data_IF_560053763546
#
_entry.id   IF_560053763546
#
_cell.length_a   1.000
_cell.length_b   1.000
_cell.length_c   1.000
_cell.angle_alpha   90.00
_cell.angle_beta   90.00
_cell.angle_gamma   90.00
#
_symmetry.space_group_name_H-M   'P 1'
#
loop_
_entity.id
_entity.type
_entity.pdbx_description
1 polymer ?
#
# COMPACT_ATOMS: atom_id res chain seq x y z
N UNK A 1 2.98 17.09 39.66
CA UNK A 1 3.83 18.49 38.64
C UNK A 1 4.98 17.68 37.95
N UNK A 2 4.70 16.45 37.36
CA UNK A 2 6.06 15.95 36.43
C UNK A 2 5.64 15.54 35.71
N UNK A 3 4.18 14.75 35.55
CA UNK A 3 3.63 14.03 34.02
C UNK A 3 3.59 15.58 32.74
N UNK A 4 3.56 16.88 33.12
CA UNK A 4 3.35 17.91 32.03
C UNK A 4 4.65 18.02 31.71
N UNK A 5 6.16 17.56 32.19
CA UNK A 5 7.18 17.58 31.38
C UNK A 5 7.88 16.71 30.41
N UNK A 6 7.13 14.78 31.15
CA UNK A 6 7.21 14.30 30.00
C UNK A 6 6.23 14.22 28.74
N UNK A 7 5.36 14.71 29.03
CA UNK A 7 4.24 14.85 27.93
C UNK A 7 5.05 15.72 27.12
N UNK A 8 5.71 16.78 27.43
CA UNK A 8 6.19 17.94 26.50
C UNK A 8 7.22 17.65 25.78
N UNK A 9 8.12 17.07 26.25
CA UNK A 9 9.30 16.66 25.84
C UNK A 9 9.44 15.26 24.88
N UNK A 10 8.33 14.29 24.90
CA UNK A 10 8.04 12.99 24.42
C UNK A 10 7.72 13.77 22.78
N UNK A 11 6.10 14.84 23.70
CA UNK A 11 5.18 14.88 22.45
C UNK A 11 6.72 15.91 21.12
N UNK A 12 7.36 17.20 21.53
CA UNK A 12 8.60 17.38 21.03
C UNK A 12 9.50 16.76 20.04
N UNK A 13 9.85 15.34 20.85
CA UNK A 13 10.53 14.32 20.20
C UNK A 13 9.91 13.59 18.99
N UNK A 14 8.13 13.85 19.09
CA UNK A 14 7.58 12.85 18.01
C UNK A 14 7.39 14.04 17.20
N UNK A 15 7.13 15.28 17.15
CA UNK A 15 6.82 16.60 16.59
C UNK A 15 7.35 16.41 15.14
N UNK A 16 7.15 15.78 13.86
CA UNK A 16 7.77 15.80 13.21
C UNK A 16 8.08 17.10 12.43
N UNK A 17 7.75 18.33 12.46
CA UNK A 17 7.96 20.24 12.49
C UNK A 17 8.75 20.61 12.86
N UNK A 18 10.01 19.97 14.00
CA UNK A 18 11.09 20.31 14.58
C UNK A 18 12.11 19.67 13.61
N UNK A 19 11.61 18.52 12.77
CA UNK A 19 13.07 18.20 11.72
C UNK A 19 12.55 18.23 10.65
N UNK A 20 11.73 18.75 10.08
CA UNK A 20 10.92 18.77 8.72
C UNK A 20 10.38 19.96 8.31
N UNK A 21 10.40 20.64 7.47
CA UNK A 21 9.64 21.77 6.91
C UNK A 21 7.70 21.24 6.40
N UNK A 22 7.16 21.87 6.72
CA UNK A 22 5.86 22.27 6.47
C UNK A 22 5.87 21.60 4.95
N UNK A 23 6.48 22.27 4.05
CA UNK A 23 6.53 21.50 2.22
C UNK A 23 6.44 20.31 2.38
N UNK A 24 7.54 19.88 3.02
CA UNK A 24 8.15 18.27 2.93
C UNK A 24 7.19 17.60 3.34
N UNK A 25 6.34 18.03 4.96
CA UNK A 25 5.44 17.27 5.53
C UNK A 25 4.55 17.09 4.79
N UNK A 26 3.89 18.34 4.18
CA UNK A 26 2.66 17.95 2.51
C UNK A 26 3.27 17.18 2.04
N UNK A 27 4.35 17.19 1.14
CA UNK A 27 4.93 16.42 0.55
C UNK A 27 4.67 15.33 0.51
N UNK A 28 5.62 14.64 1.34
CA UNK A 28 5.32 12.98 2.04
C UNK A 28 3.88 12.51 2.02
N UNK A 29 2.96 13.44 3.06
CA UNK A 29 1.49 12.98 3.17
C UNK A 29 0.86 12.87 1.64
N UNK A 30 1.18 13.72 0.53
CA UNK A 30 0.83 13.50 -0.29
C UNK A 30 1.21 12.24 -1.31
N UNK A 31 2.89 12.15 -1.12
CA UNK A 31 3.21 11.13 -2.01
C UNK A 31 2.24 9.82 -0.75
N UNK A 32 2.66 9.73 -0.17
CA UNK A 32 2.09 8.31 0.81
C UNK A 32 0.64 8.39 0.52
N UNK A 33 -0.40 9.36 0.24
CA UNK A 33 -1.50 9.17 0.26
C UNK A 33 -1.89 8.76 -1.47
N UNK A 34 -1.06 9.61 -2.42
CA UNK A 34 -1.07 8.82 -3.65
C UNK A 34 -0.65 8.22 -3.82
N UNK A 35 0.56 7.38 -3.33
CA UNK A 35 0.74 5.58 -3.56
C UNK A 35 -0.44 4.91 -3.02
N UNK A 36 -0.69 4.98 -1.61
CA UNK A 36 -1.80 4.05 -1.30
C UNK A 36 -3.20 4.13 -2.12
N UNK A 37 -3.99 5.26 -2.98
CA UNK A 37 -4.42 5.70 -3.02
C UNK A 37 -4.70 5.35 -4.85
N UNK A 38 -3.82 5.10 -5.42
CA UNK A 38 -3.23 5.24 -6.45
C UNK A 38 -2.96 3.59 -7.26
N UNK A 39 -3.80 2.74 -6.84
CA UNK A 39 -3.69 1.55 -6.87
C UNK A 39 -2.51 0.07 -6.18
N UNK A 40 -1.97 0.69 -5.08
CA UNK A 40 -0.57 -0.11 -4.22
C UNK A 40 -1.79 -1.26 -3.84
N UNK A 41 -3.35 -1.11 -3.59
CA UNK A 41 -3.94 -2.11 -2.70
C UNK A 41 -4.17 -3.08 -3.79
N UNK A 42 -4.47 -2.63 -4.91
CA UNK A 42 -4.90 -3.56 -6.38
C UNK A 42 -3.64 -4.67 -6.33
N UNK A 43 -2.29 -4.28 -6.48
CA UNK A 43 -1.17 -4.46 -6.64
C UNK A 43 -0.68 -5.35 -5.69
N UNK A 44 -1.29 -5.07 -4.52
CA UNK A 44 -0.77 -5.53 -3.06
C UNK A 44 -1.40 -7.49 -2.78
N UNK A 45 -2.81 -7.13 -3.73
CA UNK A 45 -4.17 -8.25 -3.36
C UNK A 45 -3.94 -8.94 -4.56
N UNK A 46 -3.17 -8.50 -5.91
CA UNK A 46 -2.36 -9.14 -7.25
C UNK A 46 -1.62 -10.66 -6.51
N UNK A 47 -0.44 -9.69 -6.23
CA UNK A 47 0.58 -10.32 -5.12
C UNK A 47 0.49 -11.31 -3.78
N UNK A 48 -0.36 -11.08 -3.01
CA UNK A 48 -1.45 -12.23 -2.01
C UNK A 48 -1.39 -13.27 -2.70
N UNK A 49 -2.55 -13.06 -3.68
CA UNK A 49 -3.46 -14.03 -4.34
C UNK A 49 -2.63 -14.70 -5.50
N UNK A 50 -1.43 -14.21 -6.00
CA UNK A 50 -0.51 -15.10 -6.55
C UNK A 50 0.70 -16.07 -5.16
N UNK A 51 0.88 -15.47 -4.69
CA UNK A 51 1.85 -16.27 -3.13
C UNK A 51 1.04 -17.25 -3.05
N UNK A 52 -0.74 -17.00 -2.51
CA UNK A 52 -1.50 -18.44 -1.98
C UNK A 52 -1.99 -19.02 -3.77
N UNK A 53 -2.03 -18.88 -4.72
CA UNK A 53 -2.31 -19.91 -5.99
C UNK A 53 -0.91 -20.46 -5.67
N UNK A 54 0.36 -20.54 -5.62
CA UNK A 54 1.29 -20.92 -5.54
C UNK A 54 1.21 -21.71 -4.48
N UNK A 55 1.48 -21.14 -3.81
CA UNK A 55 1.23 -22.05 -2.10
C UNK A 55 0.03 -23.20 -2.39
N UNK A 56 -1.25 -22.67 -2.87
CA UNK A 56 -2.00 -24.21 -2.96
C UNK A 56 -1.66 -25.09 -4.24
N UNK A 57 -0.83 -24.74 -5.34
CA UNK A 57 -0.30 -25.52 -6.33
C UNK A 57 0.98 -26.00 -5.51
N UNK A 58 1.36 -25.64 -5.01
CA UNK A 58 2.81 -26.89 -4.53
C UNK A 58 2.16 -27.82 -3.13
N UNK A 59 1.61 -26.91 -2.16
CA UNK A 59 1.70 -27.61 -0.59
C UNK A 59 0.05 -28.18 -1.02
N UNK A 60 -0.88 -27.97 -1.76
CA UNK A 60 -2.52 -28.64 -1.40
C UNK A 60 -2.12 -29.74 -2.46
N UNK A 61 -1.69 -29.67 -3.37
CA UNK A 61 -1.95 -30.21 -4.87
C UNK A 61 -3.08 -30.63 -5.24
N UNK A 62 -3.48 -29.16 -5.37
CA UNK A 62 -4.96 -29.09 -5.78
C UNK A 62 -5.31 -28.34 -6.71
N UNK A 63 -4.92 -28.12 -7.92
CA UNK A 63 -4.11 -27.10 -9.09
C UNK A 63 -5.54 -26.80 -9.41
N UNK A 64 -6.88 -27.02 -9.21
CA UNK A 64 -8.13 -26.29 -9.86
C UNK A 64 -8.17 -25.48 -9.44
N UNK A 65 -8.03 -24.89 -7.90
CA UNK A 65 -8.33 -23.83 -7.27
C UNK A 65 -6.90 -22.73 -7.11
N UNK A 66 -5.53 -23.41 -7.64
CA UNK A 66 -4.60 -22.55 -8.21
C UNK A 66 -4.76 -21.96 -9.29
N UNK A 67 -4.88 -22.47 -10.43
CA UNK A 67 -5.86 -21.84 -11.34
C UNK A 67 -7.10 -20.62 -11.62
N UNK A 68 -7.75 -20.66 -10.57
CA UNK A 68 -8.45 -19.81 -9.99
C UNK A 68 -8.41 -18.68 -9.64
N UNK A 69 -7.36 -18.43 -8.57
CA UNK A 69 -6.32 -17.78 -7.95
C UNK A 69 -5.76 -16.84 -8.88
N UNK A 70 -5.27 -17.74 -9.83
CA UNK A 70 -3.84 -16.98 -10.81
C UNK A 70 -5.19 -16.25 -11.31
N UNK A 71 -6.46 -16.32 -12.21
CA UNK A 71 -7.27 -15.38 -13.00
C UNK A 71 -7.94 -14.77 -12.27
N UNK A 72 -8.09 -14.91 -10.97
CA UNK A 72 -8.69 -13.75 -10.11
C UNK A 72 -7.14 -12.37 -10.11
N UNK A 73 -6.15 -12.88 -9.80
CA UNK A 73 -4.54 -11.80 -10.06
C UNK A 73 -4.35 -11.03 -11.36
N UNK A 74 -4.56 -11.79 -12.15
CA UNK A 74 -4.34 -11.26 -13.10
C UNK A 74 -5.89 -10.14 -13.48
N UNK A 75 -6.69 -10.78 -13.25
CA UNK A 75 -7.44 -9.32 -13.12
C UNK A 75 -7.56 -8.15 -12.65
N UNK A 76 -7.34 -8.31 -11.24
CA UNK A 76 -7.15 -7.47 -10.12
C UNK A 76 -5.41 -6.63 -10.62
N UNK A 77 -4.64 -6.94 -10.98
CA UNK A 77 -3.46 -6.47 -11.86
C UNK A 77 -3.83 -5.74 -12.82
N UNK A 78 -4.26 -6.56 -14.18
CA UNK A 78 -5.05 -5.43 -15.01
C UNK A 78 -5.72 -4.01 -14.61
N UNK A 79 -6.99 -4.77 -14.01
CA UNK A 79 -7.53 -3.47 -13.28
C UNK A 79 -6.96 -2.30 -12.79
N UNK A 80 -5.86 -2.85 -12.02
CA UNK A 80 -5.16 -1.88 -11.31
C UNK A 80 -3.96 -1.28 -12.06
N UNK A 81 -3.88 -1.93 -13.24
CA UNK A 81 -2.54 -1.32 -14.44
C UNK A 81 -3.34 -0.51 -15.70
N UNK A 82 -4.48 -0.73 -15.57
CA UNK A 82 -5.77 0.18 -16.49
C UNK A 82 -5.86 1.23 -15.65
N UNK A 83 -6.66 1.40 -14.35
CA UNK A 83 -7.06 2.65 -13.93
C UNK A 83 -5.75 3.19 -13.50
N UNK A 84 -4.96 2.99 -13.37
CA UNK A 84 -3.18 3.59 -13.18
C UNK A 84 -3.02 4.38 -14.65
N UNK A 85 -2.89 3.84 -15.59
CA UNK A 85 -2.95 4.23 -16.89
C UNK A 85 -3.73 5.42 -17.20
N UNK A 86 -4.55 5.28 -16.84
CA UNK A 86 -6.74 6.10 -17.53
C UNK A 86 -6.14 7.64 -16.66
N UNK A 87 -6.04 7.44 -15.46
CA UNK A 87 -5.22 8.91 -14.72
C UNK A 87 -4.03 9.30 -14.67
N UNK A 88 -3.11 8.79 -15.48
CA UNK A 88 -1.99 9.16 -15.92
C UNK A 88 -2.15 9.97 -17.11
N UNK A 89 -3.12 9.47 -18.39
CA UNK A 89 -3.02 9.87 -19.33
C UNK A 89 -4.10 10.65 -19.56
N UNK A 90 -5.10 10.88 -18.53
CA UNK A 90 -6.17 12.07 -18.69
C UNK A 90 -5.52 13.41 -17.79
N UNK A 91 -4.60 13.30 -17.22
CA UNK A 91 -3.62 14.40 -16.97
C UNK A 91 -2.65 15.26 -17.26
#
# INVERSE_FOLDING_TARGET
>A
MYYKILSGSFLDAINPMSYMSHEQYNSFWHMMFSTLLQGFWARLLACVTLALALFFLIYLKRPGLSVVFIVISTIATYFGGVFGFIFTALK
#
